data_IF_146542310474
#
_entry.id   IF_146542310474
#
_cell.length_a   1.000
_cell.length_b   1.000
_cell.length_c   1.000
_cell.angle_alpha   90.00
_cell.angle_beta   90.00
_cell.angle_gamma   90.00
#
_symmetry.space_group_name_H-M   'P 1'
#
loop_
_entity.id
_entity.type
_entity.pdbx_description
1 polymer ?
#
# COMPACT_ATOMS: atom_id res chain seq x y z
N UNK A 1 -70.24 -27.91 4.29
CA UNK A 1 -70.47 -26.35 3.32
C UNK A 1 -71.32 -25.92 3.10
N UNK A 2 -71.70 -24.92 3.20
CA UNK A 2 -72.83 -24.16 2.18
C UNK A 2 -71.92 -23.76 1.14
N UNK A 3 -72.59 -23.27 0.18
CA UNK A 3 -71.90 -23.11 -1.47
C UNK A 3 -71.32 -21.86 -1.44
N UNK A 4 -71.53 -20.85 -0.70
CA UNK A 4 -70.50 -19.73 -0.19
C UNK A 4 -69.59 -19.97 0.27
N UNK A 5 -69.14 -20.95 1.27
CA UNK A 5 -67.98 -21.38 1.75
C UNK A 5 -67.24 -22.00 0.77
N UNK A 6 -67.76 -23.16 -0.34
CA UNK A 6 -66.95 -24.07 -0.91
C UNK A 6 -66.06 -22.61 -1.61
N UNK A 7 -67.24 -21.63 -2.29
CA UNK A 7 -66.27 -20.70 -3.31
C UNK A 7 -65.54 -19.85 -2.11
N UNK A 8 -65.74 -19.14 -1.16
CA UNK A 8 -64.54 -18.72 -0.39
C UNK A 8 -63.41 -19.54 -0.15
N UNK A 9 -63.40 -20.65 -0.05
CA UNK A 9 -62.25 -21.81 0.43
C UNK A 9 -61.49 -22.07 -1.01
N UNK A 10 -62.73 -22.36 -2.30
CA UNK A 10 -61.44 -21.85 -3.31
C UNK A 10 -60.71 -21.08 -3.83
N UNK A 11 -61.86 -19.40 -3.55
CA UNK A 11 -60.76 -18.38 -3.59
C UNK A 11 -59.56 -17.86 -2.37
N UNK A 12 -59.53 -18.82 -1.54
CA UNK A 12 -57.96 -18.75 -0.35
C UNK A 12 -57.26 -19.84 -0.67
N UNK A 13 -57.81 -20.97 -1.13
CA UNK A 13 -56.78 -21.85 -1.86
C UNK A 13 -56.18 -21.13 -3.33
N UNK A 14 -57.02 -20.31 -4.03
CA UNK A 14 -56.45 -20.10 -5.40
C UNK A 14 -55.33 -18.61 -5.14
N UNK A 15 -55.38 -17.97 -4.10
CA UNK A 15 -54.77 -16.49 -2.84
C UNK A 15 -53.48 -17.61 -2.72
N UNK A 16 -53.12 -18.71 -1.63
CA UNK A 16 -52.47 -19.06 -1.29
C UNK A 16 -51.49 -19.80 -2.47
N UNK A 17 -52.05 -19.92 -3.48
CA UNK A 17 -50.64 -20.06 -4.89
C UNK A 17 -50.27 -19.18 -5.30
N UNK A 18 -50.34 -17.91 -5.24
CA UNK A 18 -49.76 -17.16 -5.80
C UNK A 18 -48.96 -16.25 -4.67
N UNK A 19 -49.00 -16.84 -3.59
CA UNK A 19 -47.76 -16.50 -2.50
C UNK A 19 -46.70 -16.38 -2.55
N UNK A 20 -46.06 -17.93 -3.05
CA UNK A 20 -44.92 -18.64 -3.15
C UNK A 20 -44.22 -18.33 -4.69
N UNK A 21 -44.87 -17.94 -5.68
CA UNK A 21 -44.00 -16.97 -6.50
C UNK A 21 -42.91 -15.95 -6.10
N UNK A 22 -42.19 -16.74 -4.77
CA UNK A 22 -40.69 -16.16 -4.67
C UNK A 22 -40.05 -15.60 -6.45
N UNK A 23 -40.06 -14.51 -6.98
CA UNK A 23 -39.52 -14.35 -8.11
C UNK A 23 -38.11 -14.38 -7.27
N UNK A 24 -36.97 -15.82 -7.69
CA UNK A 24 -36.27 -15.73 -7.61
C UNK A 24 -35.32 -14.66 -8.50
N UNK A 25 -35.19 -13.91 -8.62
CA UNK A 25 -34.35 -12.49 -9.37
C UNK A 25 -33.03 -14.11 -10.31
N UNK A 26 -33.84 -14.29 -11.10
CA UNK A 26 -32.98 -15.30 -12.27
C UNK A 26 -31.59 -14.94 -12.50
N UNK A 27 -30.75 -15.73 -12.77
CA UNK A 27 -29.31 -15.02 -12.50
C UNK A 27 -29.46 -14.05 -14.02
N UNK A 28 -28.67 -12.41 -13.91
CA UNK A 28 -28.95 -11.98 -14.74
C UNK A 28 -27.99 -12.68 -15.77
N UNK A 29 -28.05 -13.26 -16.60
CA UNK A 29 -27.48 -13.86 -17.90
C UNK A 29 -27.48 -12.94 -19.24
N UNK A 30 -27.12 -11.54 -19.12
CA UNK A 30 -26.96 -10.80 -20.03
C UNK A 30 -25.88 -11.45 -21.12
N UNK A 31 -26.36 -11.31 -22.44
CA UNK A 31 -24.97 -11.48 -23.63
C UNK A 31 -23.57 -11.28 -23.43
N UNK A 32 -22.90 -11.49 -23.54
CA UNK A 32 -21.80 -10.75 -23.36
C UNK A 32 -21.39 -9.97 -24.72
N UNK A 33 -20.22 -8.70 -24.60
CA UNK A 33 -20.71 -7.97 -25.76
C UNK A 33 -19.99 -8.40 -26.79
N UNK A 34 -19.41 -9.34 -26.43
CA UNK A 34 -18.81 -10.39 -28.03
C UNK A 34 -17.43 -10.47 -28.50
N UNK A 35 -16.81 -9.33 -27.72
CA UNK A 35 -15.20 -8.91 -27.59
C UNK A 35 -14.87 -9.05 -26.49
N UNK A 36 -13.40 -10.19 -26.52
CA UNK A 36 -12.61 -9.99 -25.26
C UNK A 36 -11.12 -8.78 -25.21
N UNK A 37 -11.17 -8.12 -24.10
CA UNK A 37 -9.83 -7.68 -24.23
C UNK A 37 -9.53 -7.88 -23.01
N UNK A 38 -7.81 -7.60 -22.88
CA UNK A 38 -6.64 -7.90 -22.06
C UNK A 38 -6.59 -6.64 -21.76
N UNK A 39 -6.50 -5.88 -20.77
CA UNK A 39 -4.96 -4.59 -20.10
C UNK A 39 -4.96 -4.62 -19.02
N UNK A 40 -3.86 -3.67 -18.65
CA UNK A 40 -3.38 -2.97 -17.22
C UNK A 40 -4.33 -2.16 -16.96
N UNK A 41 -5.40 -2.22 -15.53
CA UNK A 41 -6.57 -1.21 -15.45
C UNK A 41 -5.66 0.16 -14.69
N UNK A 42 -4.56 -0.05 -14.22
CA UNK A 42 -4.04 1.74 -13.96
C UNK A 42 -2.74 1.34 -14.19
N UNK A 43 -2.34 2.62 -15.75
CA UNK A 43 -1.40 2.82 -16.52
C UNK A 43 -0.36 3.46 -14.97
N UNK A 44 -0.15 3.90 -13.84
CA UNK A 44 0.75 4.91 -13.52
C UNK A 44 0.33 4.38 -11.60
N UNK A 45 0.15 3.25 -11.18
CA UNK A 45 0.11 3.06 -9.58
C UNK A 45 1.17 3.01 -8.98
N UNK A 46 1.21 3.49 -7.75
CA UNK A 46 2.57 3.48 -6.92
C UNK A 46 2.29 2.08 -6.00
N UNK A 47 3.19 1.42 -5.86
CA UNK A 47 3.11 -0.23 -4.91
C UNK A 47 3.98 0.59 -3.49
N UNK A 48 3.68 0.55 -2.36
CA UNK A 48 4.14 0.53 -1.11
C UNK A 48 4.53 -0.76 -0.80
N UNK A 49 5.05 -1.46 -0.89
CA UNK A 49 5.59 -2.41 0.40
C UNK A 49 5.42 -2.52 1.57
N UNK A 50 4.64 -3.05 2.28
CA UNK A 50 4.58 -2.89 3.93
C UNK A 50 5.18 -4.19 4.47
N UNK A 51 6.11 -3.60 5.14
CA UNK A 51 6.97 -4.84 5.59
C UNK A 51 6.98 -5.19 7.29
N UNK A 52 6.89 -5.87 7.86
CA UNK A 52 6.27 -5.98 9.46
C UNK A 52 4.85 -6.57 9.52
N UNK A 53 4.23 -5.96 10.90
CA UNK A 53 2.92 -6.33 10.97
C UNK A 53 1.77 -5.45 10.59
N UNK A 54 0.61 -6.06 9.93
CA UNK A 54 -0.52 -5.04 9.23
C UNK A 54 -1.62 -5.87 9.94
N UNK A 55 -2.16 -4.90 10.56
CA UNK A 55 -3.32 -5.64 10.95
C UNK A 55 -4.69 -5.29 10.43
N UNK A 56 -4.41 -4.65 9.12
CA UNK A 56 -5.30 -4.04 8.31
C UNK A 56 -5.23 -5.04 7.10
N UNK A 57 -4.43 -5.43 6.58
CA UNK A 57 -3.93 -5.86 5.35
C UNK A 57 -3.36 -7.24 5.34
N UNK A 58 -3.80 -8.21 4.66
CA UNK A 58 -2.84 -9.34 4.58
C UNK A 58 -1.81 -8.77 3.84
N UNK A 59 -0.29 -8.53 3.80
CA UNK A 59 0.85 -8.24 3.66
C UNK A 59 2.02 -9.42 3.59
N UNK A 60 1.76 -11.06 3.70
CA UNK A 60 2.43 -11.64 3.33
C UNK A 60 3.30 -12.32 1.93
N UNK A 61 2.77 -11.38 0.63
CA UNK A 61 4.09 -11.04 0.02
C UNK A 61 5.15 -9.87 0.33
N UNK A 62 4.47 -8.73 0.77
CA UNK A 62 5.24 -8.13 1.14
C UNK A 62 6.18 -8.37 2.30
N UNK A 63 5.91 -8.69 3.42
CA UNK A 63 7.00 -9.63 3.77
C UNK A 63 7.97 -10.76 3.52
N UNK A 64 7.80 -11.47 1.75
CA UNK A 64 8.39 -11.85 1.24
C UNK A 64 9.04 -10.84 0.41
N UNK A 65 9.28 -9.96 0.33
CA UNK A 65 10.07 -8.80 -0.57
C UNK A 65 9.40 -9.52 -2.21
N UNK A 66 8.15 -9.27 -2.08
CA UNK A 66 7.12 -9.64 -3.17
C UNK A 66 6.21 -8.68 -3.21
N UNK A 67 5.84 -9.02 -4.64
CA UNK A 67 4.34 -7.60 -4.97
C UNK A 67 3.74 -8.80 -6.51
N UNK A 68 2.85 -7.88 -7.13
CA UNK A 68 2.09 -8.95 -8.22
C UNK A 68 1.70 -7.58 -8.87
N UNK A 69 1.58 -7.38 -10.41
CA UNK A 69 1.68 -6.58 -11.44
C UNK A 69 0.39 -7.27 -12.12
N UNK A 70 -0.89 -6.82 -12.36
CA UNK A 70 -1.82 -7.38 -12.41
C UNK A 70 -2.13 -7.06 -14.18
N UNK A 71 -2.83 -7.82 -15.01
CA UNK A 71 -4.06 -7.71 -16.10
C UNK A 71 -5.20 -8.05 -15.69
N UNK A 72 -6.10 -7.35 -16.08
CA UNK A 72 -7.54 -7.74 -16.44
C UNK A 72 -8.06 -7.94 -17.46
N UNK A 73 -8.83 -9.00 -17.45
CA UNK A 73 -9.96 -9.69 -18.85
C UNK A 73 -11.49 -8.07 -18.40
N UNK A 74 -11.89 -7.72 -19.77
CA UNK A 74 -13.01 -7.49 -19.98
C UNK A 74 -13.85 -7.83 -21.54
N UNK A 75 -14.86 -7.20 -21.56
CA UNK A 75 -16.24 -7.95 -22.29
C UNK A 75 -16.98 -8.86 -22.60
N UNK A 76 -16.50 -9.39 -21.25
CA UNK A 76 -17.85 -10.90 -20.96
C UNK A 76 -17.87 -10.25 -19.26
N UNK A 77 -19.17 -11.00 -18.81
CA UNK A 77 -19.41 -11.51 -17.49
C UNK A 77 -18.49 -12.55 -17.10
N UNK A 78 -18.62 -13.60 -17.88
CA UNK A 78 -18.06 -14.59 -17.08
C UNK A 78 -15.85 -14.94 -18.41
N UNK A 79 -15.60 -15.30 -17.32
CA UNK A 79 -14.16 -15.72 -18.18
C UNK A 79 -14.76 -17.13 -18.65
N UNK A 80 -14.90 -17.64 -19.40
CA UNK A 80 -15.01 -18.89 -20.10
C UNK A 80 -13.68 -19.99 -20.78
N UNK A 81 -12.47 -18.87 -20.74
CA UNK A 81 -11.34 -19.24 -21.63
C UNK A 81 -9.81 -19.09 -20.63
N UNK A 82 -8.60 -19.03 -20.82
CA UNK A 82 -7.46 -18.99 -20.28
C UNK A 82 -7.01 -18.08 -20.89
N UNK A 83 -7.25 -16.77 -21.02
CA UNK A 83 -5.85 -15.36 -21.43
C UNK A 83 -4.79 -15.59 -21.16
N UNK A 84 -3.79 -15.51 -22.29
CA UNK A 84 -2.16 -15.61 -21.92
C UNK A 84 -1.47 -14.61 -22.61
N UNK A 85 -0.91 -13.23 -21.54
CA UNK A 85 -0.49 -12.22 -22.38
C UNK A 85 0.86 -12.16 -22.05
N UNK A 86 1.19 -11.80 -23.50
CA UNK A 86 3.29 -11.43 -23.49
C UNK A 86 3.21 -10.55 -22.95
N UNK A 87 4.45 -10.24 -21.57
CA UNK A 87 4.65 -8.92 -21.17
C UNK A 87 6.28 -8.71 -21.01
N UNK A 88 6.69 -7.24 -21.95
CA UNK A 88 8.25 -7.07 -21.94
C UNK A 88 8.61 -5.93 -21.31
N UNK A 89 9.99 -6.01 -20.57
CA UNK A 89 10.13 -4.30 -19.39
C UNK A 89 10.30 -3.69 -21.03
N UNK A 90 10.50 -2.45 -21.11
CA UNK A 90 10.49 -1.45 -22.00
C UNK A 90 10.80 -0.07 -21.13
N UNK A 91 11.68 -0.22 -21.10
CA UNK A 91 12.54 1.31 -20.07
C UNK A 91 12.20 2.55 -21.08
N UNK A 92 12.20 2.35 -22.15
CA UNK A 92 12.23 3.55 -22.94
C UNK A 92 11.04 4.21 -22.69
N UNK A 93 9.79 3.59 -22.09
CA UNK A 93 8.43 4.00 -22.10
C UNK A 93 8.41 5.17 -20.64
N UNK A 94 9.71 5.25 -20.04
CA UNK A 94 10.16 6.34 -19.02
C UNK A 94 11.01 8.01 -19.52
N UNK A 95 11.04 7.37 -20.97
CA UNK A 95 11.71 8.79 -21.72
C UNK A 95 11.07 9.97 -21.81
N UNK A 96 11.70 11.14 -21.28
CA UNK A 96 10.87 12.42 -21.33
C UNK A 96 10.06 12.15 -20.38
N UNK A 97 10.24 11.30 -19.58
CA UNK A 97 8.77 11.63 -18.29
C UNK A 97 9.07 12.31 -17.02
N UNK A 98 8.61 13.37 -16.96
CA UNK A 98 8.52 13.27 -15.36
C UNK A 98 7.44 13.27 -14.69
N UNK A 99 7.31 12.78 -12.78
CA UNK A 99 6.54 13.23 -12.26
C UNK A 99 6.10 14.41 -12.26
N UNK A 100 5.25 14.60 -11.24
CA UNK A 100 4.27 15.94 -11.32
C UNK A 100 5.08 16.56 -10.33
N UNK A 101 6.15 16.63 -9.79
CA UNK A 101 7.12 16.94 -8.30
C UNK A 101 8.42 17.10 -9.58
N UNK A 102 8.33 17.26 -10.42
CA UNK A 102 9.68 17.62 -11.66
C UNK A 102 10.30 16.68 -11.95
N UNK A 103 10.96 15.83 -10.89
CA UNK A 103 11.61 14.61 -11.16
C UNK A 103 11.72 13.62 -12.29
N UNK A 104 12.20 13.23 -13.02
CA UNK A 104 12.68 12.20 -14.11
C UNK A 104 11.54 11.18 -13.08
N UNK A 105 11.23 10.42 -14.13
CA UNK A 105 10.68 8.92 -13.95
C UNK A 105 11.66 7.95 -14.81
N UNK A 106 12.18 6.91 -13.37
CA UNK A 106 13.21 6.23 -13.45
C UNK A 106 13.13 4.78 -13.68
N UNK A 107 13.19 4.07 -14.95
CA UNK A 107 12.99 2.62 -15.08
C UNK A 107 14.15 1.75 -14.15
N UNK A 108 13.47 1.11 -13.23
CA UNK A 108 13.84 0.01 -12.10
C UNK A 108 15.61 -0.40 -12.19
N UNK A 109 16.34 -0.26 -12.09
CA UNK A 109 18.01 -1.25 -12.34
C UNK A 109 17.05 -2.41 -12.47
N UNK A 110 17.65 -3.43 -13.47
CA UNK A 110 17.47 -4.91 -13.29
C UNK A 110 17.73 -5.75 -12.68
N UNK A 111 19.00 -5.46 -11.94
CA UNK A 111 19.02 -6.23 -10.28
C UNK A 111 18.58 -5.89 -9.25
N UNK A 112 17.36 -4.90 -9.53
CA UNK A 112 16.50 -4.54 -7.80
C UNK A 112 15.46 -5.62 -8.13
N UNK A 113 15.00 -6.19 -9.58
CA UNK A 113 13.66 -7.07 -9.11
C UNK A 113 13.75 -8.41 -10.14
N UNK A 114 12.95 -9.20 -10.02
CA UNK A 114 12.83 -10.33 -11.04
C UNK A 114 11.49 -10.46 -11.43
N UNK A 115 10.82 -10.79 -12.41
CA UNK A 115 9.69 -11.15 -12.85
C UNK A 115 9.61 -12.94 -12.67
N UNK A 116 8.24 -13.47 -12.48
CA UNK A 116 8.53 -14.71 -11.97
C UNK A 116 8.08 -15.47 -13.40
N UNK A 117 7.76 -15.21 -14.76
CA UNK A 117 7.29 -14.75 -16.27
C UNK A 117 6.99 -13.88 -16.96
N UNK A 118 7.92 -13.81 -18.21
CA UNK A 118 7.60 -13.12 -19.06
C UNK A 118 5.63 -12.88 -20.07
N UNK A 119 5.38 -13.87 -18.82
CA UNK A 119 2.95 -13.97 -19.33
C UNK A 119 2.37 -13.73 -18.05
N UNK A 120 1.52 -13.09 -18.06
CA UNK A 120 0.41 -13.54 -17.33
C UNK A 120 -0.67 -13.92 -17.95
N UNK A 121 -0.98 -15.09 -17.33
CA UNK A 121 -2.00 -16.11 -17.56
C UNK A 121 -3.29 -15.89 -16.35
N UNK A 122 -4.31 -15.17 -17.31
CA UNK A 122 -5.74 -15.31 -16.37
C UNK A 122 -6.37 -16.52 -16.20
N UNK A 123 -6.55 -17.10 -15.10
CA UNK A 123 -7.30 -18.80 -14.76
C UNK A 123 -8.79 -18.52 -15.52
N UNK A 124 -9.38 -19.61 -16.45
CA UNK A 124 -10.59 -19.79 -16.14
C UNK A 124 -11.49 -18.94 -14.94
N UNK A 125 -12.43 -18.78 -15.25
CA UNK A 125 -13.79 -18.08 -14.10
C UNK A 125 -12.89 -16.78 -12.91
N UNK A 126 -11.74 -16.20 -13.37
CA UNK A 126 -10.87 -15.41 -13.06
C UNK A 126 -11.23 -14.26 -14.31
N UNK A 127 -11.31 -12.80 -13.77
CA UNK A 127 -11.00 -11.87 -14.86
C UNK A 127 -9.64 -11.01 -14.48
N UNK A 128 -8.80 -11.32 -13.39
CA UNK A 128 -7.81 -10.79 -13.41
C UNK A 128 -6.84 -11.91 -12.33
N UNK A 129 -5.21 -11.62 -13.05
CA UNK A 129 -3.93 -12.61 -12.62
C UNK A 129 -3.32 -11.82 -12.81
N UNK A 130 -1.64 -11.87 -12.19
CA UNK A 130 -0.85 -11.08 -12.09
C UNK A 130 0.78 -11.96 -12.25
N UNK A 131 1.78 -11.00 -12.84
CA UNK A 131 2.94 -11.73 -12.71
C UNK A 131 3.36 -11.08 -11.17
N UNK A 132 4.23 -12.11 -10.15
CA UNK A 132 5.22 -11.63 -8.95
C UNK A 132 5.97 -11.77 -9.38
N UNK A 133 6.64 -10.21 -8.73
CA UNK A 133 7.67 -9.36 -8.77
C UNK A 133 8.07 -9.78 -7.36
N UNK A 134 9.83 -10.33 -7.62
CA UNK A 134 10.59 -10.49 -6.55
C UNK A 134 11.26 -9.81 -6.68
N UNK A 135 11.65 -8.76 -5.37
CA UNK A 135 12.51 -8.03 -5.04
C UNK A 135 13.95 -7.94 -4.56
N UNK A 136 14.86 -7.83 -4.46
CA UNK A 136 16.24 -7.73 -4.16
C UNK A 136 16.67 -6.84 -3.16
N UNK A 137 17.51 -7.31 -2.07
CA UNK A 137 18.40 -6.51 -1.46
C UNK A 137 19.02 -5.02 -1.86
N UNK A 138 18.94 -5.25 -2.94
CA UNK A 138 19.93 -4.16 -3.64
C UNK A 138 18.77 -3.24 -3.69
N UNK A 139 17.28 -3.30 -4.31
CA UNK A 139 16.16 -2.48 -4.11
C UNK A 139 16.61 -1.66 -2.87
N UNK A 140 16.25 -2.52 -1.63
CA UNK A 140 15.80 -1.64 -0.46
C UNK A 140 17.27 -1.40 0.17
N UNK A 141 18.50 -1.32 -0.27
CA UNK A 141 19.62 -0.94 0.17
C UNK A 141 19.79 0.52 -0.88
N UNK A 142 18.68 0.99 -1.19
CA UNK A 142 18.80 1.87 -2.02
C UNK A 142 18.15 3.07 -1.10
N UNK A 143 18.43 4.38 -0.76
CA UNK A 143 17.89 5.06 0.01
C UNK A 143 17.14 5.76 -0.94
N UNK A 144 16.89 5.71 -2.40
CA UNK A 144 15.26 6.52 -3.03
C UNK A 144 14.76 5.36 -3.34
N UNK A 145 14.72 4.16 -2.94
CA UNK A 145 13.39 3.10 -2.44
C UNK A 145 12.58 3.44 -1.57
N UNK A 146 12.31 4.39 -0.82
CA UNK A 146 11.74 4.53 0.58
C UNK A 146 10.50 5.34 -0.61
N UNK A 147 11.08 6.68 -1.68
CA UNK A 147 10.00 7.36 -2.60
C UNK A 147 9.79 6.84 -3.92
N UNK A 148 8.56 7.73 -4.10
CA UNK A 148 8.02 7.22 -5.32
C UNK A 148 9.51 7.77 -6.63
N UNK A 149 10.63 7.05 -7.17
CA UNK A 149 11.53 6.91 -7.80
C UNK A 149 11.33 6.30 -8.91
N UNK A 150 11.47 4.26 -8.70
CA UNK A 150 11.74 3.29 -9.51
C UNK A 150 10.45 2.74 -10.13
N UNK A 151 10.38 2.44 -11.11
CA UNK A 151 9.48 2.15 -11.76
C UNK A 151 9.50 1.05 -12.57
N UNK A 152 8.96 -0.10 -12.69
CA UNK A 152 8.98 -1.59 -13.32
C UNK A 152 8.34 -0.92 -14.97
N UNK A 153 8.27 -0.97 -15.69
CA UNK A 153 7.67 -0.64 -17.12
C UNK A 153 7.56 -1.65 -18.07
N UNK A 154 6.33 -2.34 -17.95
CA UNK A 154 5.86 -3.29 -18.71
C UNK A 154 4.97 -3.21 -19.65
N UNK A 155 4.75 -3.51 -21.16
CA UNK A 155 4.04 -3.45 -22.20
C UNK A 155 3.26 -4.85 -22.25
N UNK A 156 1.90 -4.99 -22.98
CA UNK A 156 1.59 -6.15 -23.34
C UNK A 156 2.05 -6.46 -24.81
N UNK A 157 2.65 -7.17 -25.26
CA UNK A 157 3.37 -7.34 -26.75
C UNK A 157 1.88 -8.17 -27.42
N UNK A 158 1.86 -9.26 -26.89
CA UNK A 158 0.60 -10.01 -27.65
C UNK A 158 -0.19 -10.95 -26.96
N UNK A 159 -1.46 -11.52 -27.14
CA UNK A 159 -2.59 -11.88 -26.45
C UNK A 159 -2.97 -13.07 -27.00
N UNK A 160 -2.98 -14.36 -26.18
CA UNK A 160 -3.95 -15.48 -26.84
C UNK A 160 -4.64 -15.86 -26.17
N UNK A 161 -5.89 -16.80 -26.84
CA UNK A 161 -7.28 -16.94 -25.72
C UNK A 161 -8.07 -15.89 -25.67
N UNK A 162 -7.73 -14.75 -26.21
CA UNK A 162 -8.80 -13.55 -25.82
C UNK A 162 -8.64 -12.76 -26.79
N UNK A 163 -9.70 -12.02 -27.45
CA UNK A 163 -9.91 -11.17 -28.96
C UNK A 163 -8.82 -10.05 -29.35
N UNK A 164 -8.02 -9.39 -27.79
CA UNK A 164 -7.53 -8.54 -28.18
C UNK A 164 -6.91 -8.00 -27.06
N UNK A 165 -5.78 -6.91 -27.16
CA UNK A 165 -5.17 -5.70 -26.48
C UNK A 165 -5.52 -4.44 -26.17
N UNK A 166 -6.16 -3.75 -25.35
CA UNK A 166 -6.77 -2.85 -25.18
C UNK A 166 -5.84 -1.47 -25.73
N UNK A 167 -5.29 -1.68 -26.96
CA UNK A 167 -4.08 -0.63 -27.25
C UNK A 167 -4.02 0.43 -27.64
N UNK A 168 -5.78 1.12 -27.20
CA UNK A 168 -5.74 2.38 -27.69
C UNK A 168 -6.06 2.67 -29.19
N UNK A 169 -6.53 3.96 -30.01
CA UNK A 169 -6.63 4.52 -30.89
C UNK A 169 -6.13 5.96 -31.02
N UNK A 170 -4.83 5.93 -31.76
CA UNK A 170 -3.97 6.65 -32.38
C UNK A 170 -4.74 8.00 -33.23
N UNK A 171 -3.96 9.53 -32.75
CA UNK A 171 -4.77 10.48 -33.65
C UNK A 171 -3.16 10.80 -34.72
N UNK A 172 -2.21 10.35 -34.18
CA UNK A 172 -1.17 10.20 -35.15
C UNK A 172 -0.62 9.21 -35.72
N UNK A 173 0.53 8.96 -36.78
CA UNK A 173 1.32 7.93 -36.94
C UNK A 173 2.10 6.84 -36.29
N UNK A 174 2.83 7.86 -35.24
CA UNK A 174 3.90 7.01 -34.23
C UNK A 174 3.50 8.14 -33.05
N UNK A 175 2.69 7.24 -32.39
CA UNK A 175 1.92 8.20 -31.13
C UNK A 175 2.96 7.59 -30.15
N UNK A 176 3.08 8.17 -28.58
CA UNK A 176 3.82 8.15 -27.62
C UNK A 176 2.76 7.41 -26.56
N UNK A 177 3.20 6.77 -25.82
CA UNK A 177 1.95 5.53 -24.98
C UNK A 177 1.77 6.67 -23.84
N UNK A 178 2.71 7.73 -23.93
CA UNK A 178 2.97 8.21 -22.39
C UNK A 178 2.68 9.87 -22.55
N UNK A 179 2.09 10.16 -24.50
CA UNK A 179 2.26 11.35 -24.76
C UNK A 179 0.23 11.43 -24.77
N UNK A 180 -0.68 11.57 -23.79
CA UNK A 180 -2.12 11.59 -24.15
C UNK A 180 -2.69 12.47 -25.18
N UNK A 181 -1.27 13.45 -25.65
CA UNK A 181 -2.21 14.30 -26.98
C UNK A 181 -2.29 13.19 -27.64
N UNK A 182 -1.47 12.38 -28.15
CA UNK A 182 -1.16 11.40 -29.34
C UNK A 182 -2.31 10.37 -29.47
N UNK A 183 -3.07 10.52 -28.53
CA UNK A 183 -4.88 9.42 -28.79
C UNK A 183 -5.61 9.92 -28.32
N UNK A 184 -6.96 9.11 -29.61
CA UNK A 184 -8.47 9.39 -29.28
C UNK A 184 -9.18 8.85 -27.98
N UNK A 185 -8.65 7.24 -27.97
CA UNK A 185 -8.52 6.52 -26.87
C UNK A 185 -7.25 6.01 -26.32
N UNK A 186 -7.03 5.79 -25.04
CA UNK A 186 -5.70 6.32 -24.31
C UNK A 186 -5.77 4.89 -24.42
N UNK A 187 -4.56 4.07 -24.52
CA UNK A 187 -4.27 2.55 -24.62
C UNK A 187 -4.12 2.23 -23.21
N UNK A 188 -3.89 1.00 -22.84
CA UNK A 188 -3.94 0.34 -21.48
C UNK A 188 -3.50 -0.97 -21.66
N UNK A 189 -2.78 -1.04 -22.84
CA UNK A 189 -1.35 -1.80 -23.07
C UNK A 189 -0.10 -1.99 -22.59
N UNK A 190 -0.34 -0.71 -21.64
CA UNK A 190 1.41 -0.74 -20.19
C UNK A 190 0.98 -0.31 -19.26
N UNK A 191 2.12 0.00 -18.37
CA UNK A 191 1.98 -0.01 -16.89
C UNK A 191 3.43 0.47 -16.69
N UNK A 192 3.20 1.76 -15.91
CA UNK A 192 4.63 2.30 -15.41
C UNK A 192 4.43 1.91 -13.37
N UNK A 193 4.50 0.69 -13.33
CA UNK A 193 4.89 0.46 -11.92
C UNK A 193 5.54 0.71 -10.91
N UNK A 194 5.26 1.78 -10.36
CA UNK A 194 6.56 2.65 -9.04
C UNK A 194 6.26 1.70 -8.00
N UNK A 195 7.54 1.56 -7.45
CA UNK A 195 7.89 0.69 -6.28
C UNK A 195 8.69 1.51 -5.18
N UNK A 196 7.87 1.64 -4.10
CA UNK A 196 8.24 2.00 -2.79
C UNK A 196 8.03 0.57 -1.63
N UNK A 197 8.93 1.20 -0.42
CA UNK A 197 8.73 0.29 0.75
C UNK A 197 8.57 1.26 1.84
N UNK A 198 7.75 0.52 2.99
CA UNK A 198 7.95 1.57 4.48
C UNK A 198 8.72 -0.33 5.67
N UNK A 199 9.22 0.12 6.35
CA UNK A 199 9.84 -1.18 6.93
C UNK A 199 9.10 -1.08 8.03
N UNK A 200 9.39 -2.15 8.95
CA UNK A 200 8.21 -3.19 10.23
C UNK A 200 7.37 -1.60 10.96
N UNK A 201 8.42 -0.38 10.90
CA UNK A 201 8.21 0.53 12.27
C UNK A 201 7.77 1.54 12.10
N UNK A 202 7.62 1.67 10.89
CA UNK A 202 7.07 3.28 9.88
C UNK A 202 5.43 2.90 10.13
N UNK A 203 4.79 3.99 10.84
CA UNK A 203 3.03 3.70 11.46
C UNK A 203 2.92 5.01 12.37
N UNK A 204 1.41 5.36 12.70
CA UNK A 204 1.42 6.41 13.35
C UNK A 204 1.18 5.56 14.87
N UNK A 205 1.38 6.48 16.20
CA UNK A 205 1.31 5.50 17.50
C UNK A 205 1.19 6.73 18.36
N UNK A 206 0.37 6.28 19.57
CA UNK A 206 0.23 6.63 20.84
C UNK A 206 0.69 6.58 21.81
N UNK A 207 1.17 7.95 21.79
CA UNK A 207 2.83 7.97 22.96
C UNK A 207 2.16 8.28 23.96
N UNK A 208 2.64 7.89 24.73
CA UNK A 208 2.65 8.50 26.86
C UNK A 208 4.09 8.07 27.20
N UNK A 209 4.43 8.76 28.25
CA UNK A 209 5.80 8.78 28.81
C UNK A 209 5.93 9.54 30.39
N UNK A 210 6.90 9.56 30.62
CA UNK A 210 7.64 10.44 32.16
C UNK A 210 8.94 10.91 31.69
N UNK A 211 8.75 12.25 31.44
CA UNK A 211 10.26 13.03 30.75
C UNK A 211 10.91 14.01 32.27
N UNK A 212 11.95 13.13 32.62
CA UNK A 212 13.05 14.22 33.38
C UNK A 212 13.37 14.99 32.64
N UNK A 213 12.75 16.38 32.87
CA UNK A 213 14.08 17.71 32.29
C UNK A 213 14.68 18.22 33.16
N UNK A 214 15.81 18.50 32.77
CA UNK A 214 17.18 19.12 33.42
C UNK A 214 17.49 19.99 33.31
N UNK A 215 17.35 21.66 33.50
CA UNK A 215 17.72 22.85 32.93
C UNK A 215 18.61 23.93 34.05
N UNK A 216 19.56 23.89 33.70
CA UNK A 216 20.12 25.30 34.78
C UNK A 216 20.44 24.61 36.40
N UNK A 217 20.44 23.12 36.41
CA UNK A 217 20.66 22.38 37.26
C UNK A 217 19.29 21.93 38.46
N UNK A 218 18.50 22.30 37.68
CA UNK A 218 17.23 22.02 38.72
C UNK A 218 16.26 20.96 37.59
N UNK A 219 16.11 19.90 38.29
CA UNK A 219 15.17 18.45 37.65
C UNK A 219 13.77 19.22 37.76
N UNK A 220 12.91 19.19 36.74
CA UNK A 220 11.07 18.90 36.87
C UNK A 220 10.92 17.47 35.99
N UNK A 221 9.73 16.77 36.64
CA UNK A 221 8.94 15.66 35.90
C UNK A 221 7.75 15.99 35.06
N UNK A 222 7.91 15.50 34.52
CA UNK A 222 6.54 15.62 33.03
C UNK A 222 6.19 14.26 32.90
N UNK A 223 4.29 14.12 33.23
CA UNK A 223 4.10 12.77 33.00
C UNK A 223 2.93 13.50 31.74
N UNK A 224 3.25 12.17 30.52
CA UNK A 224 2.47 12.38 29.42
C UNK A 224 1.69 11.19 29.76
N UNK A 225 0.70 11.42 30.16
CA UNK A 225 -0.37 10.26 30.26
C UNK A 225 -1.61 10.35 30.75
N UNK A 226 -2.46 10.33 29.58
CA UNK A 226 -4.06 10.82 29.74
C UNK A 226 -5.21 9.72 29.80
N UNK A 227 -6.35 9.95 30.32
CA UNK A 227 -7.18 8.86 30.77
C UNK A 227 -7.36 7.41 29.99
N UNK A 228 -7.17 7.14 28.73
CA UNK A 228 -7.09 6.23 28.13
C UNK A 228 -6.12 6.61 27.15
N UNK A 229 -5.61 5.10 26.30
CA UNK A 229 -4.45 5.16 25.14
C UNK A 229 -5.11 5.72 23.82
N UNK A 230 -6.41 6.11 23.72
CA UNK A 230 -6.63 6.68 22.60
C UNK A 230 -6.81 8.17 22.90
N UNK A 231 -6.58 8.81 23.68
CA UNK A 231 -6.34 10.12 24.34
C UNK A 231 -4.96 10.74 24.32
N UNK A 232 -4.12 9.87 24.03
CA UNK A 232 -2.45 9.84 24.87
C UNK A 232 -2.08 10.74 23.01
N UNK A 233 -0.83 11.36 22.66
CA UNK A 233 -0.40 11.96 21.99
C UNK A 233 -0.01 11.22 20.70
N UNK A 234 -0.15 11.74 19.88
CA UNK A 234 -0.33 11.05 18.17
C UNK A 234 0.80 11.36 18.03
N UNK A 235 2.10 10.31 17.42
CA UNK A 235 3.36 10.83 17.01
C UNK A 235 3.56 9.72 15.87
N UNK A 236 4.71 10.09 15.08
CA UNK A 236 4.52 9.35 14.03
C UNK A 236 6.30 8.88 13.96
N UNK A 237 6.64 7.43 13.38
CA UNK A 237 8.07 6.95 13.07
C UNK A 237 7.92 6.79 11.44
N UNK A 238 8.22 7.11 10.62
CA UNK A 238 9.17 6.77 9.39
C UNK A 238 10.49 6.24 8.75
N UNK A 239 9.87 5.64 7.61
CA UNK A 239 11.31 4.79 7.36
C UNK A 239 12.43 5.34 6.79
N UNK A 240 13.43 5.07 7.16
CA UNK A 240 15.32 5.70 6.89
C UNK A 240 15.36 4.88 6.23
N UNK A 241 15.78 3.37 6.45
CA UNK A 241 15.95 2.43 5.54
C UNK A 241 15.28 0.93 6.56
N UNK A 242 15.89 -0.14 5.87
CA UNK A 242 15.39 -1.83 6.57
C UNK A 242 15.24 -1.56 7.80
N UNK A 243 16.25 -1.12 8.68
CA UNK A 243 16.86 -1.22 9.75
C UNK A 243 16.44 -0.29 10.54
N UNK A 244 16.38 1.42 10.17
CA UNK A 244 16.36 2.53 11.13
C UNK A 244 15.17 3.03 10.69
N UNK A 245 14.67 3.51 11.11
CA UNK A 245 13.41 4.92 11.80
C UNK A 245 13.28 6.01 12.27
N UNK A 246 12.79 7.08 11.40
CA UNK A 246 12.90 8.42 11.88
C UNK A 246 12.07 8.68 13.05
N UNK A 247 12.22 9.31 13.88
CA UNK A 247 11.45 9.71 15.22
C UNK A 247 11.72 11.61 15.58
N UNK A 248 11.00 12.43 14.21
CA UNK A 248 10.78 13.39 14.66
C UNK A 248 10.51 14.13 16.01
N UNK A 249 10.96 15.13 16.80
CA UNK A 249 10.55 15.41 18.14
C UNK A 249 10.90 16.93 17.98
N UNK A 250 9.71 17.77 18.25
CA UNK A 250 10.10 19.64 18.93
C UNK A 250 10.35 19.62 20.19
N UNK A 251 10.85 19.95 20.59
CA UNK A 251 11.40 19.97 22.47
C UNK A 251 11.85 21.08 22.63
N UNK A 252 10.95 22.08 23.55
CA UNK A 252 11.49 23.64 24.03
C UNK A 252 11.74 24.26 22.59
N UNK A 253 10.62 23.71 21.47
CA UNK A 253 10.97 24.87 20.81
C UNK A 253 12.25 24.61 19.41
N UNK A 254 12.90 23.51 19.97
CA UNK A 254 14.23 22.91 19.02
C UNK A 254 14.06 21.22 18.58
N UNK A 255 13.99 21.15 17.01
CA UNK A 255 14.08 20.05 16.46
C UNK A 255 14.64 19.54 16.91
N UNK A 256 14.89 18.07 17.05
CA UNK A 256 15.51 16.88 17.42
C UNK A 256 14.99 15.62 16.50
N UNK A 257 15.71 15.32 15.48
CA UNK A 257 15.22 13.49 15.03
C UNK A 257 15.99 13.08 15.65
N UNK A 258 15.21 11.57 16.31
CA UNK A 258 15.82 10.76 16.68
C UNK A 258 15.83 9.73 15.54
N UNK A 259 17.06 8.53 15.73
CA UNK A 259 17.07 7.83 14.69
C UNK A 259 17.22 6.31 15.11
N UNK A 260 16.17 5.46 15.44
CA UNK A 260 16.25 4.56 15.61
C UNK A 260 16.71 3.15 14.67
N UNK A 261 17.74 2.65 15.52
CA UNK A 261 18.57 1.63 14.83
C UNK A 261 18.15 -0.18 15.31
N UNK A 262 17.02 -0.61 14.50
CA UNK A 262 17.14 -1.80 15.18
C UNK A 262 17.67 -3.14 14.94
N UNK A 263 17.51 -4.03 15.67
CA UNK A 263 18.34 -5.11 15.07
C UNK A 263 17.40 -6.48 14.95
N UNK A 264 17.90 -7.82 15.02
CA UNK A 264 17.14 -8.81 14.26
C UNK A 264 16.17 -9.00 15.46
N UNK A 265 15.91 -8.99 16.70
CA UNK A 265 15.44 -9.18 17.63
C UNK A 265 14.65 -7.85 18.07
N UNK A 266 13.99 -6.88 17.29
CA UNK A 266 13.56 -5.82 17.44
C UNK A 266 13.88 -5.01 18.77
N UNK A 267 15.06 -5.13 19.02
CA UNK A 267 15.70 -4.20 20.04
C UNK A 267 16.42 -3.09 18.86
N UNK A 268 16.30 -1.73 19.63
CA UNK A 268 17.08 -0.53 18.98
C UNK A 268 18.21 0.29 19.84
N UNK A 269 19.32 0.92 19.29
CA UNK A 269 19.36 1.92 20.00
C UNK A 269 19.19 3.30 19.27
N UNK A 270 19.46 4.45 20.20
CA UNK A 270 18.80 5.20 19.41
C UNK A 270 19.73 5.98 19.30
N UNK A 271 20.36 7.61 18.32
CA UNK A 271 20.98 8.18 17.79
C UNK A 271 20.65 10.05 17.07
N UNK A 272 21.37 10.76 16.33
CA UNK A 272 21.14 11.54 15.82
C UNK A 272 21.47 12.49 14.68
N UNK A 273 21.40 12.62 13.70
CA UNK A 273 21.98 13.56 12.84
C UNK A 273 21.87 15.24 12.86
N UNK A 274 20.78 15.39 13.68
CA UNK A 274 20.18 16.89 13.90
C UNK A 274 21.23 17.43 15.00
N UNK A 275 22.00 18.62 14.10
CA UNK A 275 23.20 19.75 14.67
C UNK A 275 22.85 20.71 16.23
N UNK A 276 23.43 20.12 16.88
CA UNK A 276 23.09 20.72 18.48
C UNK A 276 22.20 20.42 19.26
N UNK A 277 21.65 18.29 18.80
CA UNK A 277 21.22 17.66 19.82
C UNK A 277 22.17 16.70 19.93
N UNK A 278 22.16 15.85 21.24
CA UNK A 278 22.77 14.31 21.63
C UNK A 278 21.78 13.50 21.76
N UNK A 279 22.17 12.08 21.33
CA UNK A 279 21.15 11.50 21.54
C UNK A 279 21.17 9.84 22.00
N UNK A 280 20.90 9.43 22.85
CA UNK A 280 21.51 7.89 23.02
C UNK A 280 20.03 7.22 24.01
N UNK A 281 20.59 6.13 23.93
CA UNK A 281 19.23 5.54 24.80
C UNK A 281 18.76 4.00 24.00
N UNK A 282 18.00 3.15 24.09
CA UNK A 282 17.54 1.62 23.91
C UNK A 282 15.60 1.94 23.68
N UNK A 283 15.52 0.82 22.67
CA UNK A 283 14.00 0.65 22.78
C UNK A 283 14.34 -1.32 22.56
N UNK A 284 12.52 -1.26 22.62
CA UNK A 284 12.43 -2.70 22.29
C UNK A 284 10.79 -2.71 21.32
N UNK A 285 10.78 -3.15 20.00
CA UNK A 285 9.80 -3.46 19.45
C UNK A 285 8.94 -4.67 19.63
N UNK A 286 7.55 -4.58 20.66
CA UNK A 286 7.15 -5.99 20.77
C UNK A 286 5.54 -5.98 20.17
N UNK A 287 5.43 -6.90 18.96
CA UNK A 287 3.79 -7.63 18.60
C UNK A 287 3.86 -7.48 20.08
N UNK A 288 2.07 -7.15 19.43
CA UNK A 288 0.93 -7.71 20.41
C UNK A 288 1.53 -7.57 22.03
N UNK A 289 2.40 -6.39 22.06
CA UNK A 289 2.72 -6.59 23.62
C UNK A 289 1.83 -5.59 24.62
N UNK A 290 1.20 -4.46 24.03
CA UNK A 290 0.21 -4.07 24.77
C UNK A 290 -1.06 -4.48 24.51
N UNK A 291 -1.45 -5.40 25.97
CA UNK A 291 -2.60 -6.20 26.18
C UNK A 291 -3.56 -5.30 26.44
N UNK A 292 -4.96 -6.18 25.55
CA UNK A 292 -6.06 -5.13 25.99
C UNK A 292 -6.27 -4.02 25.54
N UNK A 293 -5.66 -3.21 24.81
CA UNK A 293 -5.73 -2.07 24.96
C UNK A 293 -6.83 -1.02 23.90
N UNK A 294 -6.58 -0.34 23.32
CA UNK A 294 -7.77 0.54 22.65
C UNK A 294 -8.75 -0.54 22.00
N UNK A 295 -10.00 -0.13 21.60
CA UNK A 295 -10.95 -1.12 20.71
C UNK A 295 -10.65 -2.73 21.63
N UNK A 296 -10.36 -2.88 22.86
CA UNK A 296 -10.28 -4.32 23.37
C UNK A 296 -9.52 -5.27 22.82
N UNK A 297 -8.06 -4.70 21.78
CA UNK A 297 -6.97 -5.57 20.94
C UNK A 297 -5.58 -5.56 21.78
N UNK A 298 -5.27 -6.44 21.54
CA UNK A 298 -3.54 -6.43 21.92
C UNK A 298 -2.59 -5.74 20.72
N UNK A 299 -2.28 -5.31 20.95
CA UNK A 299 -1.58 -3.83 19.73
C UNK A 299 0.04 -4.10 19.77
N UNK A 300 0.99 -3.81 19.23
CA UNK A 300 2.22 -3.65 18.83
C UNK A 300 2.48 -2.44 19.76
N UNK A 301 3.81 -2.76 19.96
CA UNK A 301 4.27 -1.32 21.08
C UNK A 301 5.62 -1.77 20.93
N UNK A 302 6.37 -0.35 20.87
CA UNK A 302 7.59 0.24 21.05
C UNK A 302 7.46 1.41 22.81
N UNK A 303 8.77 0.21 22.93
CA UNK A 303 9.29 0.37 24.65
C UNK A 303 10.58 1.53 24.52
N UNK A 304 10.78 2.82 24.77
CA UNK A 304 12.08 3.32 24.41
C UNK A 304 12.75 4.53 26.15
N UNK A 305 13.51 4.44 26.29
CA UNK A 305 14.59 4.63 27.68
C UNK A 305 15.43 5.51 26.87
N UNK A 306 15.43 6.75 27.00
CA UNK A 306 16.33 7.50 26.03
C UNK A 306 16.52 8.82 26.76
N UNK A 307 17.64 9.70 26.21
CA UNK A 307 18.09 10.86 26.80
C UNK A 307 18.04 11.38 25.51
N UNK A 308 18.00 12.78 25.35
CA UNK A 308 17.59 14.02 24.24
C UNK A 308 18.55 14.93 25.15
N UNK A 309 19.84 15.67 24.53
CA UNK A 309 20.43 16.70 25.42
C UNK A 309 20.51 17.51 23.93
N UNK A 310 19.78 18.65 24.42
CA UNK A 310 20.13 19.98 23.38
C UNK A 310 20.73 21.09 24.29
N UNK A 311 21.88 20.60 24.78
CA UNK A 311 22.89 21.38 25.49
C UNK A 311 22.48 22.23 26.36
N UNK A 312 21.48 23.29 26.43
CA UNK A 312 20.81 23.79 27.13
C UNK A 312 19.56 23.10 28.45
N UNK A 313 19.29 22.11 27.82
CA UNK A 313 17.92 21.64 28.51
C UNK A 313 18.96 19.89 28.00
N UNK A 314 18.16 19.12 29.22
CA UNK A 314 18.68 17.24 28.98
C UNK A 314 16.94 16.82 29.69
N UNK A 315 16.30 15.65 28.26
CA UNK A 315 15.15 15.04 28.65
C UNK A 315 15.72 13.95 29.09
N UNK A 316 15.72 13.08 30.05
CA UNK A 316 15.51 11.30 30.33
C UNK A 316 14.35 11.17 30.24
N UNK A 317 13.80 9.97 29.40
CA UNK A 317 12.69 10.02 28.78
C UNK A 317 12.59 8.85 28.78
N UNK A 318 11.49 8.35 29.45
CA UNK A 318 10.65 6.63 29.28
C UNK A 318 9.45 6.93 28.65
N UNK A 319 8.90 6.26 27.07
CA UNK A 319 8.18 6.14 26.05
C UNK A 319 7.55 4.60 26.18
N UNK A 320 6.22 4.74 25.82
CA UNK A 320 5.46 3.58 25.19
C UNK A 320 4.99 3.82 23.90
N UNK A 321 5.07 3.85 22.70
CA UNK A 321 4.36 3.86 21.74
C UNK A 321 3.24 3.30 21.30
N UNK A 322 2.11 3.31 21.44
CA UNK A 322 1.84 1.20 21.36
C UNK A 322 0.91 1.70 19.71
N UNK A 323 1.27 0.89 18.75
CA UNK A 323 1.15 1.40 17.14
C UNK A 323 -0.67 1.41 17.06
N UNK A 324 -1.16 2.90 16.24
CA UNK A 324 -2.41 2.67 16.17
C UNK A 324 -2.81 1.89 14.65
N UNK A 325 -1.67 2.51 13.81
CA UNK A 325 -2.28 2.43 12.65
C UNK A 325 -1.04 2.55 11.63
N UNK A 326 -0.70 1.70 10.35
CA UNK A 326 0.27 1.85 9.03
C UNK A 326 -0.08 2.85 8.46
N UNK A 327 -1.11 3.38 7.93
CA UNK A 327 -1.90 4.74 7.59
C UNK A 327 -1.15 4.77 5.44
N UNK A 328 -1.16 3.28 5.34
CA UNK A 328 -1.25 3.05 4.08
C UNK A 328 -2.17 3.12 3.34
N UNK A 329 -2.45 3.50 2.14
CA UNK A 329 -3.60 4.09 1.21
C UNK A 329 -3.06 3.67 -0.54
N UNK A 330 -3.76 3.49 -1.19
CA UNK A 330 -4.05 3.33 -2.60
C UNK A 330 -3.10 4.19 -3.05
N UNK A 331 -2.41 4.69 -3.97
CA UNK A 331 -1.27 5.43 -4.40
C UNK A 331 -1.32 5.05 -5.93
N UNK A 332 -1.38 6.69 -6.71
CA UNK A 332 -1.32 6.95 -8.24
C UNK A 332 -0.60 8.26 -8.02
N UNK A 333 0.35 7.89 -9.52
CA UNK A 333 1.06 9.39 -9.82
C UNK A 333 0.19 9.92 -11.25
N UNK A 334 0.96 10.93 -11.43
CA UNK A 334 0.36 11.70 -12.72
C UNK A 334 2.17 12.18 -13.44
N UNK A 335 2.12 12.02 -14.78
CA UNK A 335 3.44 12.15 -15.56
C UNK A 335 3.24 13.06 -16.28
N UNK A 336 3.85 14.37 -16.66
CA UNK A 336 4.22 14.69 -17.94
C UNK A 336 5.30 14.31 -18.81
N UNK A 337 4.83 14.30 -20.10
CA UNK A 337 5.82 13.68 -21.22
C UNK A 337 6.41 15.51 -21.90
N UNK A 338 7.40 15.28 -22.18
CA UNK A 338 8.34 16.54 -22.31
C UNK A 338 9.07 16.41 -23.80
N UNK A 339 8.08 17.19 -24.84
CA UNK A 339 8.82 16.91 -26.16
C UNK A 339 9.97 17.42 -26.80
#
# INVERSE_FOLDING_TARGET
MTEKMKKLFYLFSLLALVSFSSCENGDWSFPDYGTTTVYFAYQYPVRTIVLGNDEVFDNTLDNQHKCMIKATMGGVYENQTSPVVDIEVVNSLCDNLKFSTGEDVVPMPAEYYTLSSDQITIPQGQISAGVEVQLTDAFFADPKAIETTYVIPLVMSNVHNADSILSGSPLVENPVRCNKSDWNVLPKDYILYAVKYINPWDAVYLRRGVDQITQGGATNTVVRHTGSVESDEVCELTTRSLKDANFALTLNDQNCNLILSFNDNNECTLSTDTPGCTVSGSGKYVEKGEKNSFNNKDRDVLYLDYTVDLGSTVYATKDTLVMRDRQVKAEWFDVTYNK
#
